data_IF_569322615728
#
_entry.id   IF_569322615728
#
_cell.length_a   1.000
_cell.length_b   1.000
_cell.length_c   1.000
_cell.angle_alpha   90.00
_cell.angle_beta   90.00
_cell.angle_gamma   90.00
#
_symmetry.space_group_name_H-M   'P 1'
#
loop_
_entity.id
_entity.type
_entity.pdbx_description
1 polymer ?
#
# COMPACT_ATOMS: atom_id res chain seq x y z
N UNK A 1 -6.85 -5.95 -2.98
CA UNK A 1 -8.84 -4.94 -3.06
C UNK A 1 -8.51 -5.17 -1.53
N UNK A 2 -8.75 -3.46 -0.94
CA UNK A 2 -9.55 -3.23 0.70
C UNK A 2 -10.32 -2.42 0.44
N UNK A 3 -11.53 -3.05 1.60
CA UNK A 3 -12.92 -1.83 0.68
C UNK A 3 -13.08 -1.19 1.96
N UNK A 4 -12.42 -1.12 2.85
CA UNK A 4 -12.05 -0.31 3.72
C UNK A 4 -11.37 1.05 3.42
N UNK A 5 -12.11 2.27 3.93
CA UNK A 5 -11.86 3.76 4.09
C UNK A 5 -9.83 4.08 4.09
N UNK A 6 -9.64 4.84 2.57
CA UNK A 6 -7.99 5.01 2.99
C UNK A 6 -8.29 6.84 3.31
N UNK A 7 -7.87 7.35 3.85
CA UNK A 7 -7.03 8.48 4.31
C UNK A 7 -5.98 8.93 3.84
N UNK A 8 -6.01 9.97 3.08
CA UNK A 8 -4.12 10.14 2.09
C UNK A 8 -4.29 11.63 2.86
N UNK A 9 -3.09 11.79 3.10
CA UNK A 9 -2.52 13.29 3.60
C UNK A 9 -1.38 13.44 3.05
N UNK A 10 -1.37 14.74 2.37
CA UNK A 10 -0.04 15.21 1.90
C UNK A 10 0.71 15.96 2.62
N UNK A 11 1.88 15.88 2.76
CA UNK A 11 3.11 16.44 3.42
C UNK A 11 4.07 17.09 2.38
N UNK A 12 4.84 17.97 3.29
CA UNK A 12 6.27 18.43 1.94
C UNK A 12 7.15 17.63 1.20
N UNK A 13 7.39 16.18 2.40
CA UNK A 13 8.68 15.37 2.50
C UNK A 13 7.81 13.69 2.44
N UNK A 14 6.50 13.48 2.67
CA UNK A 14 5.94 12.11 2.23
C UNK A 14 4.58 12.64 2.02
N UNK A 15 3.60 11.35 2.10
CA UNK A 15 2.75 11.23 1.30
C UNK A 15 2.24 10.00 2.82
N UNK A 16 0.81 10.36 3.23
CA UNK A 16 0.79 9.02 4.40
C UNK A 16 -0.34 8.76 3.94
N UNK A 17 -0.65 7.50 4.25
CA UNK A 17 -2.15 6.51 3.98
C UNK A 17 -1.99 5.87 5.20
N UNK A 18 -3.07 6.48 5.39
CA UNK A 18 -4.38 6.29 6.88
C UNK A 18 -5.29 5.17 6.57
N UNK A 19 -4.71 3.55 6.26
CA UNK A 19 -5.71 2.41 6.28
C UNK A 19 -6.71 2.54 7.57
N UNK A 20 -8.18 2.04 7.10
CA UNK A 20 -8.80 1.78 8.12
C UNK A 20 -8.65 0.21 8.89
N UNK A 21 -8.76 -0.23 7.83
CA UNK A 21 -7.67 -2.17 7.68
C UNK A 21 -6.78 -2.42 8.08
N UNK A 22 -7.04 -3.00 9.15
CA UNK A 22 -5.60 -2.77 10.50
C UNK A 22 -4.77 -2.05 10.80
N UNK A 23 -5.65 -0.87 11.38
CA UNK A 23 -5.15 0.34 11.75
C UNK A 23 -3.54 1.11 11.13
N UNK A 24 -3.37 0.40 9.51
CA UNK A 24 -2.30 0.53 8.94
C UNK A 24 -1.66 2.14 8.70
N UNK A 25 -1.11 2.41 9.03
CA UNK A 25 -0.32 3.67 8.63
C UNK A 25 0.89 3.50 7.49
N UNK A 26 0.84 3.87 6.51
CA UNK A 26 1.69 3.63 5.28
C UNK A 26 2.39 4.87 5.07
N UNK A 27 3.67 5.48 5.36
CA UNK A 27 4.47 6.47 4.85
C UNK A 27 5.11 6.32 3.26
N UNK A 28 4.85 7.56 3.03
CA UNK A 28 5.67 7.39 1.22
C UNK A 28 6.78 8.42 1.58
N UNK A 29 7.55 8.36 1.70
CA UNK A 29 8.82 9.67 1.39
C UNK A 29 8.88 9.64 -0.03
N UNK A 30 9.16 11.29 0.42
CA UNK A 30 9.19 12.01 -1.43
C UNK A 30 9.95 12.98 -1.34
N UNK A 31 11.31 12.65 -0.68
CA UNK A 31 12.11 13.51 -0.51
C UNK A 31 13.44 12.71 -0.88
N UNK A 32 13.42 11.78 -1.31
CA UNK A 32 14.09 11.09 -2.16
C UNK A 32 15.30 10.33 -0.88
N UNK A 33 15.02 9.81 0.10
CA UNK A 33 15.69 9.12 1.12
C UNK A 33 15.82 7.87 0.82
N UNK A 34 16.20 7.02 0.99
CA UNK A 34 16.74 5.36 0.78
C UNK A 34 16.00 4.75 2.36
N UNK A 35 16.07 3.39 2.34
CA UNK A 35 16.12 2.52 3.13
C UNK A 35 16.90 2.48 3.85
N UNK A 36 16.90 3.11 5.46
CA UNK A 36 18.25 2.51 6.58
C UNK A 36 18.57 1.25 6.16
N UNK A 37 20.09 1.48 6.48
CA UNK A 37 20.79 0.06 6.11
C UNK A 37 20.08 -1.22 7.05
N UNK A 38 19.32 -0.79 8.25
CA UNK A 38 19.17 -1.79 9.09
C UNK A 38 17.86 -1.80 9.50
N UNK A 39 17.04 -1.32 8.53
CA UNK A 39 15.59 -1.79 7.91
C UNK A 39 15.49 -2.94 8.12
N UNK A 40 14.55 -3.45 8.73
CA UNK A 40 14.05 -4.65 8.63
C UNK A 40 12.27 -4.86 8.09
N UNK A 41 12.63 -5.79 7.19
CA UNK A 41 11.22 -6.46 7.13
C UNK A 41 9.85 -6.15 8.01
N UNK A 42 8.88 -5.74 7.34
CA UNK A 42 7.53 -4.82 7.92
C UNK A 42 6.36 -5.07 6.57
N UNK A 43 5.47 -5.78 7.30
CA UNK A 43 3.83 -5.75 6.42
C UNK A 43 3.55 -4.68 5.35
N UNK A 44 4.36 -3.26 5.65
CA UNK A 44 4.10 -2.05 4.85
C UNK A 44 5.25 -1.74 4.27
N UNK A 45 6.35 -2.54 4.70
CA UNK A 45 7.52 -2.16 3.82
C UNK A 45 8.63 -0.60 4.09
N UNK A 46 8.94 -0.40 3.20
CA UNK A 46 9.64 0.87 3.23
C UNK A 46 9.42 1.68 1.82
N UNK A 47 8.52 2.54 2.33
CA UNK A 47 7.75 3.20 0.44
C UNK A 47 8.76 4.53 0.29
N UNK A 48 9.33 4.29 -0.94
CA UNK A 48 9.31 5.70 -1.90
C UNK A 48 8.94 6.10 -2.95
N UNK A 49 8.44 7.51 -2.80
CA UNK A 49 7.75 8.05 -3.99
C UNK A 49 7.95 9.41 -4.58
N UNK A 50 8.00 9.63 -6.03
CA UNK A 50 7.93 10.56 -6.45
C UNK A 50 6.89 11.12 -7.44
N UNK A 51 6.17 12.53 -7.75
CA UNK A 51 5.58 12.58 -8.69
C UNK A 51 5.90 12.71 -10.02
N UNK A 52 4.41 11.74 -11.02
CA UNK A 52 4.82 12.20 -12.04
C UNK A 52 3.21 12.71 -12.95
N UNK A 53 3.49 13.96 -12.65
CA UNK A 53 1.99 14.88 -12.95
C UNK A 53 0.72 14.66 -11.80
N UNK A 54 0.25 14.35 -12.18
CA UNK A 54 -0.86 13.78 -11.26
C UNK A 54 -0.68 12.15 -10.93
N UNK A 55 0.67 11.26 -11.00
CA UNK A 55 0.62 10.21 -10.47
C UNK A 55 1.42 10.02 -9.42
N UNK A 56 1.64 9.78 -8.40
CA UNK A 56 2.19 9.34 -7.54
C UNK A 56 2.79 7.90 -7.64
N UNK A 57 3.77 7.50 -7.97
CA UNK A 57 4.74 6.46 -8.15
C UNK A 57 5.16 5.91 -6.96
N UNK A 58 5.28 4.83 -6.76
CA UNK A 58 5.16 4.50 -5.30
C UNK A 58 6.30 3.32 -5.62
N UNK A 59 7.51 3.01 -5.07
CA UNK A 59 8.14 1.99 -4.72
C UNK A 59 8.24 1.11 -3.63
N UNK A 60 7.96 0.14 -3.16
CA UNK A 60 8.07 -0.28 -1.70
C UNK A 60 9.19 -1.78 -1.62
N UNK A 61 10.07 -1.43 -0.83
CA UNK A 61 10.84 -2.68 -0.58
C UNK A 61 10.61 -3.36 0.77
N UNK A 62 11.68 -3.87 1.50
CA UNK A 62 11.44 -4.72 2.48
C UNK A 62 10.25 -5.31 3.32
N UNK A 63 9.22 -6.06 2.43
CA UNK A 63 8.08 -6.37 2.64
C UNK A 63 8.63 -7.87 3.42
N UNK A 64 7.62 -7.99 4.33
CA UNK A 64 7.80 -9.19 5.37
C UNK A 64 7.35 -10.71 4.54
N UNK A 65 7.83 -11.67 4.78
CA UNK A 65 7.59 -12.91 4.15
C UNK A 65 6.34 -13.19 4.85
N UNK A 66 5.33 -12.22 6.01
CA UNK A 66 3.89 -12.76 6.12
C UNK A 66 2.94 -11.90 5.21
N UNK A 67 3.37 -11.55 4.60
CA UNK A 67 2.52 -11.18 3.45
C UNK A 67 2.44 -12.32 2.18
N UNK A 68 2.07 -13.67 3.06
CA UNK A 68 2.59 -14.81 1.88
C UNK A 68 1.00 -14.36 0.71
N UNK A 69 0.49 -14.28 1.34
CA UNK A 69 -0.64 -13.73 0.54
C UNK A 69 -1.56 -13.38 0.26
N UNK A 70 -1.64 -12.43 -0.68
CA UNK A 70 -2.25 -11.09 -1.40
C UNK A 70 -3.70 -11.97 -1.46
N UNK A 71 -4.98 -11.20 -0.74
CA UNK A 71 -6.08 -10.99 -1.04
C UNK A 71 -6.92 -11.62 -2.24
N UNK A 72 -6.21 -11.63 -3.51
CA UNK A 72 -6.41 -12.56 -4.75
C UNK A 72 -5.71 -13.95 -4.65
N UNK A 73 -5.73 -14.37 -3.57
CA UNK A 73 -5.07 -16.01 -3.32
C UNK A 73 -3.52 -15.77 -3.98
N UNK A 74 -2.81 -14.64 -4.85
CA UNK A 74 -1.40 -15.01 -5.20
C UNK A 74 -0.68 -15.16 -4.16
N UNK A 75 0.79 -16.08 -4.21
CA UNK A 75 1.69 -16.00 -3.59
C UNK A 75 3.14 -14.97 -3.43
N UNK A 76 3.22 -14.67 -2.47
CA UNK A 76 4.41 -13.81 -2.00
C UNK A 76 5.23 -14.13 -1.27
N UNK A 77 7.20 -13.92 -1.83
CA UNK A 77 7.60 -14.76 -0.89
C UNK A 77 8.49 -14.06 -0.17
N UNK A 78 8.18 -12.44 -0.11
CA UNK A 78 8.91 -11.41 1.21
C UNK A 78 10.35 -12.28 0.92
N UNK A 79 11.09 -12.08 0.09
CA UNK A 79 12.38 -12.21 0.21
C UNK A 79 13.18 -10.98 -0.23
N UNK A 80 14.80 -11.17 -0.12
CA UNK A 80 14.90 -9.68 -0.27
C UNK A 80 15.26 -8.97 -1.90
N UNK A 81 14.68 -9.54 -2.52
CA UNK A 81 14.76 -8.92 -3.78
C UNK A 81 13.45 -8.72 -4.31
N UNK A 82 12.64 -8.79 -3.42
CA UNK A 82 11.14 -8.71 -3.36
C UNK A 82 10.45 -7.16 -3.57
N UNK A 83 9.79 -6.83 -4.58
CA UNK A 83 9.44 -5.11 -4.46
C UNK A 83 8.22 -5.26 -4.74
N UNK A 84 7.55 -3.81 -4.83
CA UNK A 84 6.38 -3.42 -5.46
C UNK A 84 6.60 -1.98 -5.95
N UNK A 85 5.73 -1.87 -7.46
CA UNK A 85 6.07 -0.69 -7.58
C UNK A 85 4.04 -0.56 -8.34
N UNK A 86 3.93 0.70 -7.52
CA UNK A 86 2.42 1.05 -7.47
C UNK A 86 2.48 2.79 -8.06
N UNK A 87 1.28 2.68 -8.81
CA UNK A 87 0.87 3.96 -9.15
C UNK A 87 -0.09 4.30 -9.10
N UNK A 88 -0.87 5.52 -8.49
CA UNK A 88 -1.86 5.88 -7.59
C UNK A 88 -1.96 7.75 -8.67
N UNK A 89 -3.22 7.26 -9.87
CA UNK A 89 -3.99 8.60 -10.32
C UNK A 89 -4.86 9.83 -9.91
N UNK A 90 -4.54 10.24 -9.84
CA UNK A 90 -6.04 11.31 -8.85
C UNK A 90 -6.48 11.82 -9.86
N UNK A 91 -7.73 12.06 -10.16
CA UNK A 91 -8.89 12.88 -10.43
C UNK A 91 -9.94 13.61 -9.26
N UNK A 92 -10.71 14.45 -9.84
CA UNK A 92 -11.66 15.24 -9.10
C UNK A 92 -12.59 14.06 -8.15
N UNK A 93 -13.01 13.37 -8.31
CA UNK A 93 -13.86 12.17 -7.86
C UNK A 93 -12.93 10.52 -7.42
N UNK A 94 -12.08 10.56 -8.06
CA UNK A 94 -11.37 9.26 -8.31
C UNK A 94 -9.95 8.52 -7.69
N UNK A 95 -9.48 7.82 -7.43
CA UNK A 95 -8.30 7.64 -7.22
C UNK A 95 -8.16 5.69 -7.74
N UNK A 96 -7.08 5.80 -8.69
CA UNK A 96 -6.86 4.92 -9.81
C UNK A 96 -5.72 4.23 -8.89
N UNK A 97 -5.77 3.23 -8.76
CA UNK A 97 -4.18 2.35 -8.71
C UNK A 97 -3.85 1.18 -9.57
N UNK A 98 -2.49 1.11 -9.80
CA UNK A 98 -1.88 -0.16 -10.79
C UNK A 98 -0.74 -0.90 -9.82
N UNK A 99 -0.92 -1.70 -9.50
CA UNK A 99 0.15 -2.20 -8.73
C UNK A 99 0.99 -3.05 -9.35
N UNK A 100 2.16 -3.18 -9.80
CA UNK A 100 3.23 -4.21 -10.17
C UNK A 100 3.74 -4.99 -8.60
N UNK A 101 3.64 -6.31 -8.80
CA UNK A 101 4.65 -6.98 -7.67
C UNK A 101 5.73 -7.84 -8.29
N UNK A 102 7.06 -7.69 -7.82
CA UNK A 102 8.12 -8.43 -8.92
C UNK A 102 8.39 -8.92 -7.93
N UNK A 103 8.09 -10.33 -7.63
CA UNK A 103 8.68 -11.69 -6.66
C UNK A 103 9.07 -12.69 -7.43
N UNK A 104 10.90 -12.22 -8.07
CA UNK A 104 11.49 -13.57 -8.72
C UNK A 104 11.17 -14.72 -8.29
N UNK A 105 10.42 -15.21 -7.07
CA UNK A 105 10.72 -16.60 -6.65
C UNK A 105 9.31 -17.65 -7.19
N UNK A 106 8.11 -16.54 -7.25
CA UNK A 106 7.02 -16.77 -7.64
C UNK A 106 7.16 -16.13 -9.06
N UNK A 107 6.95 -15.52 -9.39
CA UNK A 107 6.49 -14.65 -11.21
C UNK A 107 7.83 -14.64 -11.74
N UNK A 108 7.85 -15.14 -12.77
CA UNK A 108 8.60 -14.77 -13.92
C UNK A 108 8.56 -13.57 -14.63
N UNK A 109 7.45 -13.03 -14.68
CA UNK A 109 7.15 -11.59 -15.43
C UNK A 109 6.02 -11.05 -13.76
N UNK A 110 6.27 -9.53 -13.50
CA UNK A 110 5.77 -9.16 -12.29
C UNK A 110 3.99 -9.43 -12.48
N UNK A 111 3.46 -9.60 -11.38
CA UNK A 111 1.91 -9.69 -11.37
C UNK A 111 1.62 -8.34 -11.40
N UNK A 112 0.58 -8.05 -12.56
CA UNK A 112 -0.43 -6.49 -12.05
C UNK A 112 -1.43 -6.84 -11.47
N UNK A 113 -1.73 -6.11 -10.97
CA UNK A 113 -3.90 -5.71 -10.63
C UNK A 113 -3.96 -3.97 -10.73
N UNK A 114 -5.20 -3.65 -10.76
CA UNK A 114 -5.80 -2.56 -10.74
C UNK A 114 -7.17 -2.50 -10.26
N UNK A 115 -7.03 -1.07 -9.25
CA UNK A 115 -8.10 -0.75 -8.66
C UNK A 115 -8.22 0.56 -8.32
N UNK A 116 -9.70 0.65 -8.16
CA UNK A 116 -10.32 1.94 -8.35
C UNK A 116 -11.10 2.41 -6.74
N UNK A 117 -10.55 3.77 -6.04
CA UNK A 117 -11.59 4.00 -5.07
C UNK A 117 -12.50 5.55 -5.81
N UNK A 118 -13.57 5.70 -5.08
CA UNK A 118 -14.31 6.71 -5.24
C UNK A 118 -14.14 7.93 -3.60
N UNK A 119 -13.75 9.08 -3.89
CA UNK A 119 -13.92 9.97 -3.25
C UNK A 119 -15.01 9.99 -2.52
N UNK A 120 -14.66 10.32 -1.23
CA UNK A 120 -16.28 10.13 0.06
C UNK A 120 -15.62 10.83 1.02
N UNK A 121 -16.15 12.37 0.59
CA UNK A 121 -15.91 14.19 1.24
C UNK A 121 -16.31 13.77 2.55
N UNK A 122 -17.60 13.21 2.95
CA UNK A 122 -18.11 13.55 4.42
C UNK A 122 -17.06 12.50 5.17
N UNK A 123 -16.72 11.50 4.44
CA UNK A 123 -16.12 9.58 5.16
C UNK A 123 -15.09 10.34 5.57
N UNK A 124 -14.82 9.23 7.18
CA UNK A 124 -13.80 8.89 8.25
C UNK A 124 -13.17 8.02 8.04
N UNK A 125 -12.32 8.00 8.91
CA UNK A 125 -11.42 6.94 9.44
C UNK A 125 -12.05 6.26 10.22
N UNK A 126 -12.22 5.27 10.56
CA UNK A 126 -13.30 4.78 11.88
C UNK A 126 -11.80 3.86 12.88
N UNK A 127 -12.33 3.69 13.94
CA UNK A 127 -11.31 2.38 14.39
C UNK A 127 -11.89 1.18 14.07
N UNK A 128 -10.71 0.16 13.79
CA UNK A 128 -10.92 -1.25 13.21
C UNK A 128 -11.11 -1.83 14.17
N UNK A 129 -11.80 -2.56 14.97
CA UNK A 129 -12.02 -3.09 16.18
C UNK A 129 -12.88 -4.44 15.74
N UNK A 130 -12.34 -5.34 16.46
CA UNK A 130 -12.96 -6.74 15.63
C UNK A 130 -13.55 -7.38 17.87
N UNK A 131 -14.94 -6.80 18.54
CA UNK A 131 -15.37 -7.61 19.44
C UNK A 131 -15.90 -8.49 19.05
N UNK A 132 -15.56 -9.76 19.56
CA UNK A 132 -16.56 -11.43 19.57
C UNK A 132 -17.88 -10.91 19.58
N UNK A 133 -18.57 -10.14 20.59
CA UNK A 133 -19.94 -9.82 21.16
C UNK A 133 -20.46 -9.53 20.03
N UNK A 134 -20.00 -8.54 19.18
CA UNK A 134 -20.37 -7.72 17.73
C UNK A 134 -20.71 -8.91 17.00
N UNK A 135 -20.07 -9.81 16.73
CA UNK A 135 -19.79 -10.80 15.41
C UNK A 135 -21.38 -11.72 15.17
N UNK A 136 -21.90 -11.53 16.21
CA UNK A 136 -23.27 -12.77 16.43
C UNK A 136 -22.79 -13.90 16.25
N UNK A 137 -21.74 -15.00 17.07
CA UNK A 137 -21.37 -15.73 16.96
C UNK A 137 -21.57 -16.25 18.61
#
# INVERSE_FOLDING_TARGET
YDPYPLEIIQQEHQVVFLHEHFHMVRRIFTDGRQAPENWWPTLGGFSVGHWEEDTLVVKTTHLSPENLVWHTGMPFSGAPDTYTVERYTFTDDRLMYTAEIFDPTYYEEPYVFSAGRVLAPDGMILEYECYPEYSGF
#
